data_IF_316416489075
#
_entry.id   IF_316416489075
#
_cell.length_a   1.000
_cell.length_b   1.000
_cell.length_c   1.000
_cell.angle_alpha   90.00
_cell.angle_beta   90.00
_cell.angle_gamma   90.00
#
_symmetry.space_group_name_H-M   'P 1'
#
loop_
_entity.id
_entity.type
_entity.pdbx_description
1 polymer ?
#
# COMPACT_ATOMS: atom_id res chain seq x y z
N UNK A 1 -20.27 -17.71 2.14
CA UNK A 1 -20.09 -19.19 1.82
C UNK A 1 -20.14 -19.56 0.93
N UNK A 2 -19.56 -20.71 -0.28
CA UNK A 2 -20.42 -20.94 -1.22
C UNK A 2 -19.92 -22.83 -1.03
N UNK A 3 -19.99 -23.37 -2.35
CA UNK A 3 -19.78 -25.15 -2.41
C UNK A 3 -18.53 -25.69 -3.18
N UNK A 4 -18.23 -27.10 -2.88
CA UNK A 4 -17.43 -27.51 -3.91
C UNK A 4 -18.44 -27.92 -4.70
N UNK A 5 -18.09 -28.41 -6.23
CA UNK A 5 -18.69 -28.97 -7.15
C UNK A 5 -19.48 -30.98 -6.18
N UNK A 6 -18.63 -30.94 -5.31
CA UNK A 6 -19.88 -32.62 -5.02
C UNK A 6 -20.30 -31.94 -3.49
N UNK A 7 -21.44 -30.57 -3.07
CA UNK A 7 -21.92 -30.41 -2.01
C UNK A 7 -20.86 -29.73 -0.96
N UNK A 8 -19.88 -29.65 -0.73
CA UNK A 8 -19.47 -29.66 0.70
C UNK A 8 -19.08 -28.12 0.45
N UNK A 9 -19.87 -27.48 1.87
CA UNK A 9 -19.77 -25.91 1.62
C UNK A 9 -18.72 -25.62 2.57
N UNK A 10 -18.28 -24.49 2.12
CA UNK A 10 -16.96 -24.10 2.35
C UNK A 10 -16.80 -22.28 2.31
N UNK A 11 -15.82 -21.73 2.88
CA UNK A 11 -16.03 -20.19 3.34
C UNK A 11 -14.82 -19.62 1.61
N UNK A 12 -15.13 -18.05 1.88
CA UNK A 12 -15.08 -17.75 0.88
C UNK A 12 -13.06 -16.80 1.47
N UNK A 13 -13.04 -16.72 2.75
CA UNK A 13 -11.92 -16.27 3.30
C UNK A 13 -12.74 -14.92 4.21
N UNK A 14 -11.64 -14.16 4.13
CA UNK A 14 -11.56 -12.41 4.88
C UNK A 14 -12.66 -12.01 3.77
N UNK A 15 -13.76 -10.84 4.11
CA UNK A 15 -13.99 -10.19 3.25
C UNK A 15 -14.75 -10.78 2.06
N UNK A 16 -15.62 -12.50 2.80
CA UNK A 16 -15.90 -13.13 1.99
C UNK A 16 -17.76 -12.70 1.46
N UNK A 17 -18.23 -11.70 2.13
CA UNK A 17 -19.42 -11.08 2.12
C UNK A 17 -19.62 -10.28 1.01
N UNK A 18 -18.81 -9.06 0.87
CA UNK A 18 -18.25 -8.15 -0.17
C UNK A 18 -18.48 -9.29 -1.79
N UNK A 19 -17.13 -10.19 -1.43
CA UNK A 19 -16.84 -11.33 -2.68
C UNK A 19 -17.90 -11.85 -3.15
N UNK A 20 -19.31 -12.44 -2.12
CA UNK A 20 -20.06 -13.04 -2.43
C UNK A 20 -21.10 -12.15 -2.94
N UNK A 21 -21.06 -10.51 -2.95
CA UNK A 21 -21.81 -10.21 -3.41
C UNK A 21 -21.18 -9.34 -4.88
N UNK A 22 -19.94 -9.16 -4.98
CA UNK A 22 -19.08 -8.84 -6.33
C UNK A 22 -19.75 -9.99 -7.69
N UNK A 23 -19.42 -11.12 -6.99
CA UNK A 23 -19.46 -11.91 -7.95
C UNK A 23 -21.26 -12.43 -8.38
N UNK A 24 -22.15 -12.45 -7.72
CA UNK A 24 -23.47 -12.17 -7.80
C UNK A 24 -24.02 -10.90 -8.80
N UNK A 25 -23.07 -9.65 -8.80
CA UNK A 25 -23.64 -8.59 -9.15
C UNK A 25 -22.75 -8.99 -10.97
N UNK A 26 -21.98 -9.62 -10.96
CA UNK A 26 -21.22 -10.03 -12.36
C UNK A 26 -21.91 -11.06 -12.97
N UNK A 27 -22.47 -12.05 -12.08
CA UNK A 27 -23.30 -12.79 -12.94
C UNK A 27 -24.73 -12.26 -12.94
N UNK A 28 -25.53 -11.57 -12.48
CA UNK A 28 -26.81 -11.14 -12.75
C UNK A 28 -26.38 -9.73 -13.62
N UNK A 29 -25.30 -9.64 -14.02
CA UNK A 29 -25.07 -8.18 -15.14
C UNK A 29 -25.50 -6.85 -14.42
N UNK A 30 -25.47 -6.75 -13.11
CA UNK A 30 -26.34 -5.50 -12.40
C UNK A 30 -25.80 -4.44 -12.51
N UNK A 31 -25.97 -3.30 -12.64
CA UNK A 31 -25.60 -1.95 -13.07
C UNK A 31 -24.37 -1.08 -12.36
N UNK A 32 -24.71 -1.99 -10.98
CA UNK A 32 -23.84 -1.21 -9.30
C UNK A 32 -23.63 -1.89 -8.71
N UNK A 33 -22.65 -2.34 -8.03
CA UNK A 33 -22.85 -3.59 -6.54
C UNK A 33 -22.63 -2.04 -5.15
N UNK A 34 -23.17 -2.33 -4.54
CA UNK A 34 -23.29 -1.63 -3.24
C UNK A 34 -23.14 -2.08 -2.32
N UNK A 35 -21.81 -1.53 -1.59
CA UNK A 35 -21.06 -2.09 -0.52
C UNK A 35 -21.67 -1.10 0.73
N UNK A 36 -22.56 -1.39 1.83
CA UNK A 36 -22.84 -0.84 3.21
C UNK A 36 -21.88 -1.64 4.28
N UNK A 37 -21.33 -0.24 4.78
CA UNK A 37 -20.44 -0.49 5.46
C UNK A 37 -20.49 1.02 6.77
N UNK A 38 -19.81 1.00 7.90
CA UNK A 38 -19.99 1.98 8.84
C UNK A 38 -18.80 3.56 8.63
N UNK A 39 -18.48 3.37 7.19
CA UNK A 39 -18.13 4.42 6.88
C UNK A 39 -18.38 5.45 5.37
N UNK A 40 -18.74 6.90 5.15
CA UNK A 40 -19.46 7.14 4.45
C UNK A 40 -18.74 7.49 3.26
N UNK A 41 -18.04 6.51 2.87
CA UNK A 41 -17.13 6.27 1.48
C UNK A 41 -15.75 6.49 2.38
N UNK A 42 -15.19 7.23 1.17
CA UNK A 42 -13.52 6.79 0.77
C UNK A 42 -12.71 8.22 1.63
N UNK A 43 -11.85 8.20 2.58
CA UNK A 43 -11.47 9.41 3.03
C UNK A 43 -10.51 9.81 1.89
N UNK A 44 -10.07 11.16 1.72
CA UNK A 44 -8.45 11.94 0.87
C UNK A 44 -7.58 11.21 2.35
N UNK A 45 -7.95 11.46 3.59
CA UNK A 45 -6.70 10.82 4.39
C UNK A 45 -7.96 10.16 5.63
N UNK A 46 -7.13 9.42 6.48
CA UNK A 46 -7.48 9.15 7.45
C UNK A 46 -8.24 10.55 8.59
N UNK A 47 -9.72 10.53 8.78
CA UNK A 47 -9.88 11.81 9.31
C UNK A 47 -9.63 11.92 11.05
N UNK A 48 -9.24 10.98 11.38
CA UNK A 48 -8.42 11.15 13.09
C UNK A 48 -6.98 11.61 12.82
N UNK A 49 -6.30 11.34 11.66
CA UNK A 49 -5.12 12.22 11.80
C UNK A 49 -5.12 13.24 10.89
N UNK A 50 -5.63 13.34 10.06
CA UNK A 50 -6.02 14.70 9.59
C UNK A 50 -7.49 15.28 9.47
N UNK A 51 -7.99 16.26 9.88
CA UNK A 51 -9.32 17.05 10.51
C UNK A 51 -9.52 17.37 8.89
N UNK A 52 -9.06 17.84 8.20
CA UNK A 52 -9.34 18.38 6.73
C UNK A 52 -9.62 17.51 5.78
N UNK A 53 -9.76 16.29 6.42
CA UNK A 53 -10.01 15.00 5.20
C UNK A 53 -11.18 15.09 4.84
N UNK A 54 -11.26 15.09 3.53
CA UNK A 54 -12.45 14.90 2.54
C UNK A 54 -12.82 13.61 1.89
N UNK A 55 -14.49 13.87 2.16
CA UNK A 55 -15.01 12.77 1.41
C UNK A 55 -14.62 12.64 -0.65
N UNK A 56 -14.20 11.31 -1.00
CA UNK A 56 -13.87 10.94 -2.29
C UNK A 56 -15.39 10.91 -3.25
N UNK A 57 -16.03 11.76 -4.22
CA UNK A 57 -16.93 11.21 -5.31
C UNK A 57 -16.68 10.04 -5.94
N UNK A 58 -15.61 10.12 -6.18
CA UNK A 58 -15.40 8.59 -7.11
C UNK A 58 -13.73 8.41 -6.90
N UNK A 59 -13.16 7.14 -7.40
CA UNK A 59 -12.23 7.11 -7.36
C UNK A 59 -11.82 5.55 -8.34
N UNK A 60 -10.54 5.09 -8.94
CA UNK A 60 -10.51 4.43 -10.03
C UNK A 60 -10.01 2.92 -9.07
N UNK A 61 -10.45 1.77 -9.70
CA UNK A 61 -10.32 0.54 -9.05
C UNK A 61 -8.56 0.44 -8.64
N UNK A 62 -7.53 0.96 -9.58
CA UNK A 62 -6.04 1.28 -9.56
C UNK A 62 -5.94 1.93 -8.03
N UNK A 63 -6.62 3.08 -7.82
CA UNK A 63 -6.59 4.01 -6.72
C UNK A 63 -6.95 3.08 -5.71
N UNK A 64 -8.03 2.59 -5.40
CA UNK A 64 -8.41 1.94 -4.65
C UNK A 64 -7.58 0.76 -3.86
N UNK A 65 -7.13 0.15 -4.89
CA UNK A 65 -6.50 -1.28 -4.40
C UNK A 65 -5.03 -0.18 -3.74
N UNK A 66 -4.12 0.19 -4.75
CA UNK A 66 -2.84 1.04 -3.66
C UNK A 66 -3.64 1.75 -2.17
N UNK A 67 -4.50 2.29 -2.17
CA UNK A 67 -4.73 3.20 -0.92
C UNK A 67 -5.10 1.60 0.18
N UNK A 68 -5.52 0.64 -0.20
CA UNK A 68 -6.00 -0.46 0.39
C UNK A 68 -4.99 -1.23 0.84
N UNK A 69 -4.12 -1.37 0.23
CA UNK A 69 -2.79 -2.17 0.47
C UNK A 69 -2.14 -1.02 1.66
N UNK A 70 -1.89 0.12 1.06
CA UNK A 70 -0.98 1.06 2.31
C UNK A 70 -2.10 1.34 3.52
N UNK A 71 -3.03 0.37 3.80
CA UNK A 71 -4.19 1.13 5.21
C UNK A 71 -5.31 1.43 5.27
N UNK A 72 -5.77 1.96 3.97
CA UNK A 72 -6.97 2.55 3.80
C UNK A 72 -8.27 1.03 4.35
N UNK A 73 -8.73 0.99 5.19
CA UNK A 73 -9.52 0.00 5.71
C UNK A 73 -11.24 0.12 4.86
N UNK A 74 -11.39 0.20 3.68
CA UNK A 74 -12.42 0.45 3.32
C UNK A 74 -12.85 -0.76 2.37
N UNK A 75 -11.58 -1.25 1.68
CA UNK A 75 -12.36 -2.49 0.96
C UNK A 75 -10.74 -3.26 0.67
N UNK A 76 -11.21 -4.53 0.24
CA UNK A 76 -10.45 -4.85 -0.23
C UNK A 76 -10.18 -5.36 -1.53
N UNK A 77 -9.41 -5.05 -2.45
CA UNK A 77 -8.99 -5.05 -3.43
C UNK A 77 -9.31 -6.47 -4.04
N UNK A 78 -8.96 -7.72 -3.91
CA UNK A 78 -9.83 -9.18 -4.38
C UNK A 78 -11.37 -9.24 -4.32
N UNK A 79 -11.96 -8.39 -3.19
CA UNK A 79 -13.35 -8.25 -2.66
C UNK A 79 -13.76 -8.34 -4.22
N UNK A 80 -13.69 -7.21 -4.39
CA UNK A 80 -14.75 -6.71 -5.66
C UNK A 80 -13.96 -6.54 -7.14
N UNK A 81 -13.24 -7.64 -7.69
CA UNK A 81 -12.41 -8.16 -8.66
C UNK A 81 -13.56 -8.50 -9.55
N UNK A 82 -14.44 -9.80 -9.21
CA UNK A 82 -15.27 -9.83 -9.84
C UNK A 82 -16.09 -9.12 -11.27
N UNK A 83 -16.80 -7.32 -9.80
CA UNK A 83 -17.50 -7.10 -10.30
C UNK A 83 -16.40 -5.59 -11.44
N UNK A 84 -15.21 -5.42 -11.06
CA UNK A 84 -14.56 -4.88 -11.74
C UNK A 84 -14.40 -5.16 -13.17
N UNK A 85 -13.97 -6.91 -13.01
CA UNK A 85 -13.96 -7.36 -14.39
C UNK A 85 -15.00 -6.94 -15.36
N UNK A 86 -16.10 -7.54 -14.79
CA UNK A 86 -17.59 -7.21 -15.20
C UNK A 86 -17.72 -5.62 -15.37
N UNK A 87 -16.78 -4.79 -15.10
CA UNK A 87 -17.06 -3.51 -15.51
C UNK A 87 -18.13 -2.40 -14.87
N UNK A 88 -18.52 -3.52 -13.88
CA UNK A 88 -19.69 -3.04 -12.56
C UNK A 88 -19.03 -1.86 -11.68
N UNK A 89 -19.33 -0.63 -11.54
CA UNK A 89 -19.22 0.07 -10.67
C UNK A 89 -19.53 -0.44 -9.34
N UNK A 90 -18.78 0.34 -8.26
CA UNK A 90 -18.37 -0.38 -7.22
C UNK A 90 -18.79 1.05 -6.08
N UNK A 91 -20.31 1.03 -5.05
CA UNK A 91 -20.10 2.02 -4.76
C UNK A 91 -19.99 1.83 -2.72
N UNK A 92 -19.64 2.43 -2.47
CA UNK A 92 -19.17 2.32 -0.50
C UNK A 92 -19.98 3.26 -0.45
N UNK A 93 -20.75 2.79 0.95
CA UNK A 93 -22.30 4.08 1.22
C UNK A 93 -21.76 3.38 2.56
N UNK A 94 -22.34 4.48 3.55
CA UNK A 94 -23.14 4.18 4.82
C UNK A 94 -23.98 3.62 5.35
N UNK A 95 -24.09 2.64 6.37
CA UNK A 95 -25.41 2.08 6.78
C UNK A 95 -26.24 3.18 7.58
N UNK A 96 -25.17 3.75 8.54
CA UNK A 96 -25.89 4.95 9.83
C UNK A 96 -26.20 6.03 8.94
N UNK A 97 -25.72 6.53 8.00
CA UNK A 97 -25.96 8.24 7.36
C UNK A 97 -26.65 7.44 5.54
N UNK A 98 -27.51 7.15 5.28
CA UNK A 98 -28.13 6.60 3.69
C UNK A 98 -28.02 8.00 3.06
N UNK A 99 -27.77 9.17 3.31
CA UNK A 99 -28.22 10.38 2.76
C UNK A 99 -26.76 11.00 1.98
N UNK A 100 -25.58 9.63 2.73
CA UNK A 100 -24.31 10.25 2.28
C UNK A 100 -24.10 10.14 1.16
N UNK A 101 -23.44 10.41 -0.22
CA UNK A 101 -23.40 10.18 -1.76
C UNK A 101 -22.36 8.97 -1.72
N UNK A 102 -21.35 8.60 -0.94
CA UNK A 102 -20.56 7.35 -0.61
C UNK A 102 -19.21 8.14 -1.35
N UNK A 103 -18.57 7.26 -1.94
CA UNK A 103 -17.50 6.91 -3.04
C UNK A 103 -17.96 5.68 -4.30
N UNK A 104 -17.70 6.21 -5.40
CA UNK A 104 -18.00 5.60 -6.43
C UNK A 104 -16.59 4.87 -6.99
N UNK A 105 -16.15 3.83 -7.10
CA UNK A 105 -15.30 3.46 -7.37
C UNK A 105 -15.61 2.82 -8.69
N UNK A 106 -14.75 3.02 -9.83
CA UNK A 106 -14.82 2.74 -11.64
C UNK A 106 -13.69 2.35 -12.16
N UNK A 107 -13.62 2.14 -13.65
CA UNK A 107 -12.79 1.82 -14.53
C UNK A 107 -12.51 3.46 -14.81
N UNK A 108 -13.80 4.32 -15.43
CA UNK A 108 -13.72 5.36 -16.05
C UNK A 108 -13.84 6.56 -14.60
N UNK A 109 -12.74 7.34 -13.96
CA UNK A 109 -12.85 8.25 -13.27
C UNK A 109 -13.21 9.73 -13.95
N UNK A 110 -13.88 10.82 -13.35
CA UNK A 110 -13.85 11.97 -14.25
C UNK A 110 -12.48 12.25 -13.69
N UNK A 111 -11.82 13.48 -14.39
CA UNK A 111 -10.73 14.02 -13.83
C UNK A 111 -11.30 15.25 -13.13
N UNK A 112 -11.04 15.18 -12.09
CA UNK A 112 -11.62 16.37 -11.23
C UNK A 112 -10.56 17.64 -10.92
N UNK A 113 -9.30 16.68 -11.69
CA UNK A 113 -8.11 18.37 -11.83
C UNK A 113 -7.34 17.67 -10.59
N UNK A 114 -7.82 16.55 -9.19
CA UNK A 114 -7.02 16.63 -8.56
C UNK A 114 -5.60 15.79 -9.15
N UNK A 115 -4.33 16.08 -8.01
CA UNK A 115 -3.10 15.23 -8.90
C UNK A 115 -3.20 14.24 -7.87
N UNK A 116 -3.03 14.48 -6.69
CA UNK A 116 -3.36 13.39 -5.35
C UNK A 116 -4.51 13.31 -5.08
N UNK A 117 -5.48 12.22 -4.79
CA UNK A 117 -6.68 11.90 -4.35
C UNK A 117 -6.54 11.97 -2.70
N UNK A 118 -5.62 10.87 -2.33
CA UNK A 118 -5.64 10.45 -1.10
C UNK A 118 -4.09 10.27 -0.66
N UNK A 119 -4.22 10.29 0.69
CA UNK A 119 -2.54 9.87 1.46
C UNK A 119 -3.30 9.16 2.58
N UNK A 120 -2.29 8.08 2.52
CA UNK A 120 -2.66 6.92 3.51
C UNK A 120 -1.11 6.32 4.29
N UNK A 121 -1.20 5.65 5.36
CA UNK A 121 -0.19 5.30 5.98
C UNK A 121 -0.17 4.17 6.42
N UNK A 122 0.73 3.28 6.92
CA UNK A 122 0.54 2.03 7.35
C UNK A 122 1.89 1.89 8.15
N UNK A 123 1.52 2.00 9.55
CA UNK A 123 2.69 1.65 10.67
C UNK A 123 2.87 0.21 11.37
N UNK A 124 3.72 0.51 12.64
CA UNK A 124 4.11 -0.93 13.05
C UNK A 124 4.84 -1.74 12.24
N UNK A 125 5.97 -0.91 11.80
CA UNK A 125 6.51 -1.98 10.56
C UNK A 125 8.22 -1.36 11.12
N UNK A 126 9.03 -2.31 10.48
CA UNK A 126 10.76 -2.74 10.40
C UNK A 126 10.91 -2.41 9.16
N UNK A 127 12.26 -1.67 9.35
CA UNK A 127 13.16 -2.00 8.16
C UNK A 127 14.49 -2.67 7.84
N UNK A 128 14.81 -3.57 7.06
CA UNK A 128 15.60 -4.42 7.18
C UNK A 128 16.56 -3.85 5.87
N UNK A 129 17.73 -3.37 5.98
CA UNK A 129 18.86 -3.17 4.84
C UNK A 129 19.69 -4.29 4.92
N UNK A 130 20.12 -4.93 3.94
CA UNK A 130 21.06 -5.74 3.21
C UNK A 130 21.81 -5.12 2.56
N UNK A 131 23.12 -4.68 2.77
CA UNK A 131 24.07 -4.38 1.96
C UNK A 131 25.50 -4.61 2.04
N UNK A 132 26.06 -4.41 0.23
CA UNK A 132 27.57 -4.96 0.61
C UNK A 132 27.87 -5.16 -0.83
N UNK A 133 29.84 -5.07 -1.14
CA UNK A 133 29.88 -4.57 -2.85
C UNK A 133 30.03 -5.80 -3.72
N UNK A 134 29.33 -7.53 -2.53
CA UNK A 134 29.28 -8.35 -3.32
C UNK A 134 28.16 -8.42 -4.22
N UNK A 135 26.77 -7.80 -4.00
CA UNK A 135 26.17 -7.68 -4.79
C UNK A 135 26.04 -7.55 -5.82
N UNK A 136 27.40 -6.54 -6.45
CA UNK A 136 27.67 -5.78 -8.13
C UNK A 136 27.74 -7.54 -8.45
N UNK A 137 27.18 -7.56 -9.36
CA UNK A 137 27.74 -8.65 -9.95
C UNK A 137 27.76 -10.49 -9.89
N UNK A 138 27.02 -10.53 -8.78
CA UNK A 138 26.84 -11.93 -8.28
C UNK A 138 24.83 -12.14 -8.73
N UNK A 139 24.34 -12.93 -9.62
CA UNK A 139 23.22 -13.11 -9.99
C UNK A 139 22.74 -14.24 -8.97
N UNK A 140 21.02 -13.87 -8.04
CA UNK A 140 20.28 -14.39 -7.07
C UNK A 140 20.57 -13.84 -5.80
N UNK A 141 21.49 -12.73 -5.87
CA UNK A 141 21.06 -11.99 -4.39
C UNK A 141 20.18 -11.58 -4.08
N UNK A 142 19.52 -10.64 -5.07
CA UNK A 142 17.92 -10.37 -4.68
C UNK A 142 16.91 -11.63 -4.07
N UNK A 143 17.41 -12.74 -4.86
CA UNK A 143 16.12 -13.89 -5.13
C UNK A 143 16.55 -14.54 -3.50
N UNK A 144 17.81 -14.73 -3.05
CA UNK A 144 18.28 -15.46 -1.60
C UNK A 144 17.12 -14.75 -0.55
N UNK A 145 17.51 -13.08 -0.80
CA UNK A 145 16.92 -12.22 0.26
C UNK A 145 15.33 -12.87 0.55
N UNK A 146 14.64 -12.70 -0.91
CA UNK A 146 13.28 -13.12 -0.75
C UNK A 146 13.23 -14.17 -0.71
N UNK A 147 13.79 -15.40 -1.21
CA UNK A 147 13.38 -17.10 -0.65
C UNK A 147 13.50 -16.96 0.88
N UNK A 148 14.58 -16.04 1.71
CA UNK A 148 14.71 -16.71 2.61
C UNK A 148 13.53 -15.94 3.40
N UNK A 149 12.95 -14.46 3.19
CA UNK A 149 11.92 -13.89 4.04
C UNK A 149 10.54 -14.87 3.44
N UNK A 150 10.32 -15.29 2.43
CA UNK A 150 9.66 -16.06 2.37
C UNK A 150 9.63 -17.74 3.26
N UNK A 151 10.45 -18.23 3.15
CA UNK A 151 11.04 -18.96 4.00
C UNK A 151 10.29 -19.07 5.46
N UNK A 152 10.95 -17.91 5.99
CA UNK A 152 10.07 -17.51 7.24
C UNK A 152 8.77 -17.12 7.32
N UNK A 153 8.54 -16.92 6.36
CA UNK A 153 6.83 -16.82 5.97
C UNK A 153 6.62 -15.34 6.41
N UNK A 154 7.49 -14.29 5.98
CA UNK A 154 7.62 -12.78 6.23
C UNK A 154 6.67 -11.99 4.99
N UNK A 155 5.84 -11.46 5.33
CA UNK A 155 5.49 -10.53 4.27
C UNK A 155 6.10 -9.61 4.06
N UNK A 156 6.68 -9.02 3.16
CA UNK A 156 7.15 -8.27 2.55
C UNK A 156 6.10 -6.57 2.01
N UNK A 157 5.84 -5.63 2.61
CA UNK A 157 5.39 -4.39 2.60
C UNK A 157 5.68 -3.86 1.56
N UNK A 158 7.35 -3.24 1.29
CA UNK A 158 7.54 -2.28 0.74
C UNK A 158 9.12 -2.92 0.17
N UNK A 159 9.42 -2.55 -1.01
CA UNK A 159 11.47 -2.57 -1.56
C UNK A 159 12.06 -1.65 -2.06
N UNK A 160 12.79 -1.54 -1.54
CA UNK A 160 13.67 -0.17 -1.98
C UNK A 160 14.88 -0.64 -2.41
N UNK A 161 15.88 -0.29 -3.78
CA UNK A 161 17.22 -1.34 -4.09
C UNK A 161 17.97 0.18 -4.57
N UNK A 162 19.17 0.19 -4.19
CA UNK A 162 19.84 1.03 -4.48
C UNK A 162 21.16 0.20 -5.32
N UNK A 163 21.24 0.36 -6.78
CA UNK A 163 22.32 -0.03 -7.26
C UNK A 163 23.56 0.48 -7.05
N UNK A 164 23.80 1.76 -6.92
CA UNK A 164 24.92 2.18 -6.47
C UNK A 164 25.46 2.26 -5.27
N UNK A 165 24.57 1.78 -4.23
CA UNK A 165 25.49 1.55 -3.01
C UNK A 165 25.32 -0.19 -2.79
N UNK A 166 24.53 -0.73 -3.88
CA UNK A 166 24.63 -2.39 -3.74
C UNK A 166 23.46 -2.83 -2.46
N UNK A 167 22.35 -2.23 -2.43
CA UNK A 167 21.78 -2.34 -0.97
C UNK A 167 20.41 -3.08 -1.55
N UNK A 168 19.61 -3.43 -0.75
CA UNK A 168 18.10 -4.35 -0.94
C UNK A 168 17.84 -3.90 0.64
N UNK A 169 16.36 -2.57 0.94
CA UNK A 169 15.68 -2.91 2.43
C UNK A 169 14.43 -3.39 1.44
N UNK A 170 14.04 -3.61 2.63
CA UNK A 170 12.85 -5.09 3.32
C UNK A 170 11.91 -3.73 4.20
N UNK A 171 10.64 -3.42 3.71
CA UNK A 171 9.72 -3.33 4.55
C UNK A 171 8.85 -3.92 5.32
N UNK A 172 8.75 -4.78 6.56
CA UNK A 172 8.39 -5.63 7.16
C UNK A 172 7.18 -5.41 8.20
N UNK A 173 6.64 -6.17 8.92
CA UNK A 173 5.54 -6.33 10.44
C UNK A 173 7.16 -6.13 11.31
N UNK A 174 6.98 -5.27 12.35
CA UNK A 174 7.47 -5.01 13.04
C UNK A 174 8.10 -6.55 13.96
N UNK A 175 7.50 -6.75 14.26
CA UNK A 175 7.34 -8.19 14.85
C UNK A 175 8.29 -9.79 14.36
N UNK A 176 8.06 -8.88 12.89
CA UNK A 176 9.02 -10.18 12.28
C UNK A 176 10.42 -9.73 11.93
N UNK A 177 11.11 -8.47 12.29
CA UNK A 177 12.23 -7.86 12.13
C UNK A 177 13.36 -9.02 12.44
N UNK A 178 13.44 -9.24 13.92
CA UNK A 178 15.00 -9.45 14.23
C UNK A 178 14.95 -11.37 13.96
N UNK A 179 13.37 -12.32 13.54
CA UNK A 179 13.34 -13.25 13.04
C UNK A 179 14.20 -13.04 11.47
N UNK A 180 13.67 -12.14 10.62
CA UNK A 180 14.00 -12.48 9.26
C UNK A 180 15.69 -11.94 9.47
N UNK A 181 16.16 -11.41 10.07
CA UNK A 181 17.39 -10.36 10.54
C UNK A 181 18.42 -12.00 10.73
N UNK A 182 17.73 -12.30 11.39
CA UNK A 182 19.01 -13.65 12.32
C UNK A 182 18.65 -14.78 11.06
N UNK A 183 18.25 -14.86 10.07
CA UNK A 183 17.71 -15.59 8.93
C UNK A 183 19.09 -15.57 8.13
N UNK A 184 18.38 -14.05 7.76
CA UNK A 184 19.51 -13.65 6.66
C UNK A 184 21.26 -13.23 6.66
N UNK A 185 20.87 -13.17 8.25
CA UNK A 185 22.43 -13.27 8.46
C UNK A 185 23.31 -14.71 8.54
N UNK A 186 21.89 -15.80 8.69
CA UNK A 186 22.97 -17.57 8.97
C UNK A 186 22.79 -17.78 7.17
N UNK A 187 22.02 -17.20 6.82
CA UNK A 187 21.96 -17.55 4.93
C UNK A 187 23.18 -16.99 3.83
N UNK A 188 23.59 -15.39 4.69
CA UNK A 188 24.79 -14.69 4.39
C UNK A 188 25.88 -15.02 4.93
N UNK A 189 25.90 -16.00 5.65
CA UNK A 189 27.60 -16.33 6.26
C UNK A 189 28.64 -16.00 6.11
N UNK A 190 28.58 -16.59 4.72
CA UNK A 190 29.97 -16.87 3.99
C UNK A 190 30.24 -15.67 3.53
N UNK A 191 29.22 -14.93 3.13
CA UNK A 191 29.08 -13.44 2.68
C UNK A 191 29.22 -12.55 3.01
N UNK A 192 29.21 -12.35 4.73
CA UNK A 192 29.22 -11.84 5.75
C UNK A 192 31.19 -12.09 5.98
N UNK A 193 31.45 -12.83 6.18
CA UNK A 193 33.03 -13.06 6.39
C UNK A 193 33.71 -12.90 5.27
N UNK A 194 33.38 -12.98 4.19
CA UNK A 194 34.36 -12.47 3.20
C UNK A 194 34.06 -10.80 2.69
N UNK A 195 33.55 -10.39 3.52
CA UNK A 195 33.20 -8.98 3.02
C UNK A 195 32.44 -8.33 1.59
N UNK A 196 31.61 -9.77 1.00
CA UNK A 196 30.75 -9.82 0.36
C UNK A 196 29.85 -8.76 0.49
N UNK A 197 28.91 -9.20 1.83
CA UNK A 197 27.81 -8.37 2.70
C UNK A 197 28.65 -7.72 3.63
N UNK A 198 28.73 -6.83 3.72
CA UNK A 198 29.24 -5.46 4.56
C UNK A 198 27.88 -5.27 5.77
N UNK A 199 26.54 -5.41 5.76
CA UNK A 199 25.98 -4.92 6.52
C UNK A 199 24.88 -5.70 6.33
N UNK A 200 23.81 -6.07 7.50
CA UNK A 200 22.73 -6.40 7.56
C UNK A 200 21.97 -5.77 9.05
N UNK A 201 21.50 -4.60 8.67
CA UNK A 201 20.83 -3.49 9.35
C UNK A 201 19.00 -3.83 9.66
N UNK A 202 18.66 -3.53 10.77
CA UNK A 202 17.19 -3.15 11.41
C UNK A 202 16.97 -1.74 11.79
N UNK A 203 15.90 -0.86 11.15
CA UNK A 203 15.69 0.51 11.33
C UNK A 203 14.14 0.64 12.01
N UNK A 204 13.77 0.63 13.07
CA UNK A 204 12.55 0.07 13.61
C UNK A 204 12.08 1.75 15.06
N UNK A 205 11.27 2.10 15.43
CA UNK A 205 10.06 1.72 14.58
C UNK A 205 9.82 2.70 13.18
N UNK A 206 9.25 2.04 12.27
CA UNK A 206 9.15 2.72 10.54
C UNK A 206 7.92 3.00 10.63
N UNK A 207 6.90 3.91 9.80
CA UNK A 207 6.05 3.83 8.95
C UNK A 207 6.08 4.01 7.41
N UNK A 208 5.57 3.43 6.31
CA UNK A 208 4.95 3.92 4.94
C UNK A 208 4.15 4.89 5.12
N UNK A 209 4.22 5.90 4.53
CA UNK A 209 3.41 6.81 4.29
C UNK A 209 3.15 6.93 2.50
N UNK A 210 2.12 7.06 1.81
CA UNK A 210 1.54 6.63 0.88
C UNK A 210 0.75 7.72 -0.33
N UNK A 211 0.80 8.73 -1.23
CA UNK A 211 0.34 9.53 -2.12
C UNK A 211 0.07 8.95 -2.79
N UNK A 212 -1.38 9.09 -3.16
CA UNK A 212 -2.28 8.17 -4.11
C UNK A 212 -3.34 9.08 -5.01
N UNK A 213 -3.04 8.75 -6.36
CA UNK A 213 -3.64 9.52 -7.30
C UNK A 213 -3.49 9.07 -8.89
N UNK A 214 -4.25 8.80 -9.68
CA UNK A 214 -4.63 8.88 -10.88
C UNK A 214 -3.69 9.89 -11.83
N UNK A 215 -3.66 11.52 -11.24
CA UNK A 215 -3.32 12.12 -11.76
C UNK A 215 -1.90 12.56 -11.42
N UNK A 216 -1.59 11.61 -10.86
CA UNK A 216 0.33 11.76 -10.78
C UNK A 216 1.04 11.31 -11.78
N UNK A 217 0.49 10.31 -12.53
CA UNK A 217 0.85 9.54 -14.06
C UNK A 217 1.11 10.68 -14.89
N UNK A 218 2.46 10.81 -15.35
CA UNK A 218 2.87 11.92 -16.20
C UNK A 218 2.85 12.86 -15.97
N UNK A 219 2.64 13.36 -14.74
CA UNK A 219 2.45 14.90 -14.11
C UNK A 219 4.17 15.18 -13.61
N UNK A 220 4.38 16.28 -13.95
CA UNK A 220 6.17 16.30 -13.69
C UNK A 220 5.87 16.65 -12.25
N UNK A 221 6.75 16.80 -11.20
CA UNK A 221 7.03 17.29 -9.94
C UNK A 221 6.24 17.50 -8.99
N UNK A 222 5.42 16.16 -9.18
CA UNK A 222 4.24 15.78 -7.76
C UNK A 222 5.60 15.46 -6.87
N UNK A 223 6.37 14.11 -6.95
CA UNK A 223 7.60 13.88 -6.03
C UNK A 223 8.28 15.26 -5.91
N UNK A 224 8.50 16.05 -6.30
CA UNK A 224 9.51 17.43 -5.73
C UNK A 224 8.22 17.83 -4.73
N UNK A 225 7.14 18.13 -4.92
CA UNK A 225 6.21 18.81 -4.10
C UNK A 225 6.09 17.99 -2.73
N UNK A 226 5.72 16.61 -2.92
CA UNK A 226 5.99 15.74 -1.95
C UNK A 226 7.14 16.05 -0.58
N UNK A 227 8.22 16.03 -1.62
CA UNK A 227 9.64 15.80 -0.89
C UNK A 227 9.62 17.41 -0.25
N UNK A 228 9.38 18.31 -1.00
CA UNK A 228 9.61 19.70 -0.34
C UNK A 228 8.42 19.93 0.90
N UNK A 229 7.29 19.12 0.83
CA UNK A 229 6.17 19.54 2.17
C UNK A 229 6.81 18.82 3.25
N UNK A 230 7.91 17.51 3.04
CA UNK A 230 8.19 16.85 3.94
C UNK A 230 9.81 17.64 5.16
N UNK A 231 10.35 17.99 3.64
CA UNK A 231 11.60 18.65 4.14
C UNK A 231 11.66 20.09 4.77
N UNK A 232 10.52 20.81 4.70
CA UNK A 232 10.21 21.89 5.33
C UNK A 232 9.51 21.89 6.53
N UNK A 233 9.48 20.44 7.17
CA UNK A 233 8.93 20.17 8.32
C UNK A 233 9.92 19.43 9.24
N UNK A 234 11.41 19.04 8.36
CA UNK A 234 12.51 18.42 8.94
C UNK A 234 11.98 17.08 9.02
N UNK A 235 10.86 16.58 8.46
CA UNK A 235 10.61 14.75 8.51
C UNK A 235 11.33 13.71 7.43
N UNK A 236 12.27 13.32 7.92
CA UNK A 236 13.28 12.46 7.66
C UNK A 236 12.70 11.18 6.61
N UNK A 237 12.71 11.37 5.54
CA UNK A 237 12.72 10.21 4.64
C UNK A 237 13.91 8.92 4.61
N UNK A 238 13.67 7.53 4.88
CA UNK A 238 14.77 6.54 4.52
C UNK A 238 14.71 5.99 3.72
N UNK A 239 13.24 5.57 3.00
CA UNK A 239 13.53 5.12 1.83
C UNK A 239 12.37 5.43 0.98
N UNK A 240 12.22 5.11 -0.14
CA UNK A 240 11.34 5.81 -1.32
C UNK A 240 10.79 4.40 -2.30
N UNK A 241 9.81 4.18 -2.44
CA UNK A 241 9.59 3.40 -3.72
C UNK A 241 8.22 4.28 -4.63
N UNK A 242 8.64 3.84 -5.99
CA UNK A 242 7.84 4.46 -6.89
C UNK A 242 7.47 3.66 -8.02
N UNK A 243 6.77 2.71 -8.15
CA UNK A 243 6.35 2.16 -9.77
C UNK A 243 6.59 2.86 -11.07
N UNK A 244 6.44 1.95 -11.88
CA UNK A 244 6.25 2.48 -13.15
C UNK A 244 4.78 2.97 -13.97
N UNK A 245 3.56 2.30 -12.45
CA UNK A 245 2.18 2.88 -12.32
C UNK A 245 2.25 4.15 -12.55
N UNK A 246 3.59 4.88 -11.83
CA UNK A 246 3.05 6.22 -11.39
C UNK A 246 1.79 6.38 -10.25
N UNK A 247 1.09 5.54 -10.13
CA UNK A 247 -0.28 6.07 -9.47
C UNK A 247 -0.06 6.13 -8.17
N UNK A 248 1.11 5.80 -7.57
CA UNK A 248 1.57 5.76 -5.87
C UNK A 248 2.51 6.32 -5.59
N UNK A 249 3.39 7.22 -4.96
CA UNK A 249 4.77 7.57 -4.52
C UNK A 249 4.33 7.08 -2.75
N UNK A 250 4.96 6.00 -2.32
CA UNK A 250 5.13 5.70 -1.14
C UNK A 250 6.75 5.95 -0.32
N UNK A 251 6.93 6.24 0.86
CA UNK A 251 7.66 6.42 1.27
C UNK A 251 8.15 6.02 2.90
N UNK A 252 9.34 6.15 3.36
CA UNK A 252 9.69 5.04 4.71
C UNK A 252 9.65 6.19 5.80
N UNK A 253 9.30 6.41 6.12
CA UNK A 253 9.83 8.10 7.63
C UNK A 253 9.56 6.77 9.22
N UNK A 254 10.28 7.73 10.22
CA UNK A 254 10.16 7.50 11.14
C UNK A 254 8.57 7.20 11.84
N UNK A 255 8.13 6.37 12.50
CA UNK A 255 7.02 6.25 13.16
C UNK A 255 6.75 7.24 13.94
N UNK A 256 7.52 8.07 14.83
CA UNK A 256 7.00 8.78 15.52
C UNK A 256 6.64 10.56 14.42
N UNK A 257 6.95 10.14 13.23
CA UNK A 257 6.71 11.31 12.05
C UNK A 257 5.40 10.66 11.11
N UNK A 258 5.12 9.78 11.32
CA UNK A 258 4.30 9.01 10.60
C UNK A 258 2.69 9.85 10.46
N UNK A 259 1.86 10.20 11.55
CA UNK A 259 0.76 11.33 11.31
C UNK A 259 1.66 12.86 10.81
N UNK A 260 2.29 13.36 10.97
CA UNK A 260 3.00 14.60 10.67
C UNK A 260 3.27 14.53 9.21
N UNK A 261 3.58 13.37 8.50
CA UNK A 261 4.01 12.96 7.15
C UNK A 261 2.39 12.87 6.62
N UNK A 262 1.80 12.40 6.72
CA UNK A 262 0.00 12.12 6.51
C UNK A 262 -0.41 13.60 6.22
N UNK A 263 -0.35 14.50 6.96
CA UNK A 263 -1.09 15.72 7.50
C UNK A 263 0.20 16.68 6.30
N UNK A 264 1.08 16.96 6.45
CA UNK A 264 1.87 17.77 5.55
C UNK A 264 1.32 17.64 3.80
N UNK A 265 1.45 15.82 3.66
CA UNK A 265 1.14 15.83 1.69
C UNK A 265 0.10 16.66 1.89
N UNK A 266 -1.23 15.83 2.94
CA UNK A 266 -2.39 16.16 2.76
C UNK A 266 -2.27 17.66 2.56
N UNK A 267 -2.28 18.50 2.85
CA UNK A 267 -2.23 20.02 2.96
C UNK A 267 -1.74 20.70 1.82
N UNK A 268 -0.26 20.03 1.37
CA UNK A 268 0.19 20.11 -0.29
C UNK A 268 -0.75 20.11 -1.33
N UNK A 269 -1.65 19.00 -1.69
CA UNK A 269 -2.46 18.62 -2.14
C UNK A 269 -3.86 18.90 -1.87
N UNK A 270 -4.49 19.10 -1.04
CA UNK A 270 -5.87 19.84 -0.54
C UNK A 270 -5.91 21.05 -0.32
N UNK A 271 -5.28 22.07 -0.07
CA UNK A 271 -5.36 23.52 0.26
C UNK A 271 -6.27 24.05 -1.01
#
# INVERSE_FOLDING_TARGET
>A
IGSTAEGVTTTLGRGGSDYSAAVLAAATKSNELRIYTDVSGVMSADPRVVKGAKPLDSMSYAEAAELSYFGAKVIHPRTVLPAVEAGIPVRILNTFAPSDRGTTITSNTDKDGSVVKATTSLGGLGMITVQGAGMSGVPGFAARVFDTAAAERVSVMMISQSSSENSICLVVPDDATDRLKGALEKMFNAELQRHDVEKIDVERPVAIVAAVGEGMRGTPGVAARVFTALGKASVNVVAIAQGSSELNISLVVLEKDREKAVRLIHEEFHR
#
